data_IF_187218067120
#
_entry.id   IF_187218067120
#
_cell.length_a   1.000
_cell.length_b   1.000
_cell.length_c   1.000
_cell.angle_alpha   90.00
_cell.angle_beta   90.00
_cell.angle_gamma   90.00
#
_symmetry.space_group_name_H-M   'P 1'
#
loop_
_entity.id
_entity.type
_entity.pdbx_description
1 polymer ?
#
# COMPACT_ATOMS: atom_id res chain seq x y z
N UNK A 1 -140.67 -67.94 16.18
CA UNK A 1 -139.97 -66.61 16.69
C UNK A 1 -140.88 -65.20 16.41
N UNK A 2 -141.38 -64.44 16.72
CA UNK A 2 -141.51 -62.78 16.53
C UNK A 2 -140.54 -62.63 15.96
N UNK A 3 -140.36 -62.01 14.27
CA UNK A 3 -139.77 -61.20 14.14
C UNK A 3 -138.92 -59.92 14.16
N UNK A 4 -140.03 -59.12 15.34
CA UNK A 4 -139.51 -58.02 16.42
C UNK A 4 -138.01 -58.64 17.22
N UNK A 5 -138.08 -59.98 18.17
CA UNK A 5 -137.60 -60.53 18.91
C UNK A 5 -135.84 -60.75 18.42
N UNK A 6 -135.85 -60.57 16.68
CA UNK A 6 -134.52 -61.12 16.32
C UNK A 6 -134.00 -59.32 15.90
N UNK A 7 -134.90 -58.51 15.90
CA UNK A 7 -134.48 -57.53 15.45
C UNK A 7 -133.96 -56.44 16.74
N UNK A 8 -134.48 -56.72 18.52
CA UNK A 8 -134.16 -56.37 19.38
C UNK A 8 -132.49 -57.08 19.26
N UNK A 9 -132.37 -58.17 19.25
CA UNK A 9 -130.94 -58.84 19.76
C UNK A 9 -129.96 -58.08 18.51
N UNK A 10 -130.21 -57.66 17.32
CA UNK A 10 -129.19 -57.48 16.76
C UNK A 10 -128.92 -55.77 17.02
N UNK A 11 -130.07 -55.04 17.39
CA UNK A 11 -129.51 -53.88 17.76
C UNK A 11 -128.68 -53.72 19.24
N UNK A 12 -129.16 -54.82 20.00
CA UNK A 12 -128.41 -55.06 21.47
C UNK A 12 -127.02 -55.60 20.72
N UNK A 13 -126.76 -56.41 20.30
CA UNK A 13 -125.34 -56.64 19.41
C UNK A 13 -124.27 -55.01 18.70
N UNK A 14 -125.32 -54.32 18.17
CA UNK A 14 -124.86 -53.34 17.37
C UNK A 14 -124.39 -52.39 18.56
N UNK A 15 -124.81 -52.12 19.43
CA UNK A 15 -124.70 -50.94 20.40
C UNK A 15 -123.66 -51.69 21.57
N UNK A 16 -123.60 -53.01 22.22
CA UNK A 16 -122.54 -53.44 22.49
C UNK A 16 -120.71 -53.39 22.03
N UNK A 17 -121.16 -53.58 20.66
CA UNK A 17 -119.89 -53.80 19.35
C UNK A 17 -119.27 -52.01 19.46
N UNK A 18 -120.47 -51.06 18.97
CA UNK A 18 -120.67 -49.68 19.30
C UNK A 18 -119.45 -49.18 20.48
N UNK A 19 -119.97 -49.74 21.47
CA UNK A 19 -119.69 -49.31 22.77
C UNK A 19 -118.11 -49.78 23.31
N UNK A 20 -117.86 -50.98 22.42
CA UNK A 20 -116.28 -51.61 22.05
C UNK A 20 -115.69 -50.94 21.71
N UNK A 21 -115.95 -50.62 20.39
CA UNK A 21 -115.34 -49.57 19.46
C UNK A 21 -114.81 -48.25 19.87
N UNK A 22 -115.65 -47.93 20.82
CA UNK A 22 -115.88 -46.50 21.59
C UNK A 22 -114.52 -46.43 21.84
N UNK A 23 -114.46 -47.23 23.18
CA UNK A 23 -113.08 -47.62 24.18
C UNK A 23 -111.58 -48.55 23.22
N UNK A 24 -111.57 -48.72 22.25
CA UNK A 24 -110.46 -48.82 21.51
C UNK A 24 -109.98 -47.50 21.15
N UNK A 25 -111.35 -47.33 20.46
CA UNK A 25 -110.88 -45.71 20.05
C UNK A 25 -110.32 -44.62 20.71
N UNK A 26 -110.89 -44.57 22.17
CA UNK A 26 -110.84 -43.56 22.67
C UNK A 26 -109.53 -44.22 23.30
N UNK A 27 -108.96 -45.28 23.54
CA UNK A 27 -107.84 -45.76 24.65
C UNK A 27 -106.54 -45.28 23.38
N UNK A 28 -106.69 -45.82 21.98
CA UNK A 28 -105.94 -45.34 20.74
C UNK A 28 -105.69 -43.78 20.27
N UNK A 29 -106.39 -43.06 20.50
CA UNK A 29 -106.10 -41.55 20.01
C UNK A 29 -105.29 -41.17 21.72
N UNK A 30 -106.11 -41.33 22.91
CA UNK A 30 -105.21 -40.99 23.82
C UNK A 30 -103.52 -41.27 24.17
N UNK A 31 -103.35 -42.14 23.39
CA UNK A 31 -101.80 -42.81 23.38
C UNK A 31 -101.27 -42.18 21.79
N UNK A 32 -101.57 -42.02 20.84
CA UNK A 32 -101.39 -41.40 19.95
C UNK A 32 -100.78 -40.14 20.22
N UNK A 33 -101.86 -39.47 21.21
CA UNK A 33 -101.51 -37.97 22.02
C UNK A 33 -100.58 -37.43 22.70
N UNK A 34 -100.26 -38.50 23.81
CA UNK A 34 -99.95 -38.73 24.29
C UNK A 34 -97.92 -38.98 23.71
N UNK A 35 -98.07 -39.51 22.75
CA UNK A 35 -96.79 -39.82 22.11
C UNK A 35 -96.52 -39.35 20.61
N UNK A 36 -97.76 -37.94 20.52
CA UNK A 36 -97.24 -37.04 19.35
C UNK A 36 -96.07 -37.20 18.12
N UNK A 37 -94.74 -37.22 18.85
CA UNK A 37 -94.07 -36.44 18.22
C UNK A 37 -92.85 -37.75 17.76
N UNK A 38 -93.31 -38.75 17.82
CA UNK A 38 -93.18 -40.63 17.54
C UNK A 38 -94.20 -40.57 16.48
N UNK A 39 -95.78 -40.12 16.80
CA UNK A 39 -96.54 -40.49 15.41
C UNK A 39 -96.95 -39.96 14.58
N UNK A 40 -96.39 -38.48 14.81
CA UNK A 40 -97.05 -37.54 13.83
C UNK A 40 -96.22 -37.66 12.34
N UNK A 41 -95.55 -38.53 11.88
CA UNK A 41 -94.84 -38.72 10.74
C UNK A 41 -95.45 -39.95 10.22
N UNK A 42 -96.18 -40.45 10.57
CA UNK A 42 -96.87 -42.05 10.56
C UNK A 42 -97.92 -41.78 9.19
N UNK A 43 -98.02 -42.01 7.94
CA UNK A 43 -98.65 -41.83 6.81
C UNK A 43 -100.37 -42.28 7.43
N UNK A 44 -100.50 -43.27 8.12
CA UNK A 44 -102.18 -43.30 8.63
C UNK A 44 -102.81 -42.13 9.88
N UNK A 45 -101.93 -41.64 10.14
CA UNK A 45 -102.16 -40.92 11.79
C UNK A 45 -102.14 -39.13 11.34
N UNK A 46 -101.23 -39.09 10.00
CA UNK A 46 -101.45 -38.02 9.61
C UNK A 46 -102.23 -36.98 8.77
N UNK A 47 -103.08 -37.55 8.17
CA UNK A 47 -104.21 -37.14 7.57
C UNK A 47 -105.37 -36.51 9.01
N UNK A 48 -105.00 -37.28 9.93
CA UNK A 48 -106.24 -37.28 11.33
C UNK A 48 -105.42 -36.53 12.16
N UNK A 49 -104.44 -35.66 12.05
CA UNK A 49 -103.59 -34.64 12.50
C UNK A 49 -104.38 -33.64 13.48
N UNK A 50 -105.40 -32.89 12.59
CA UNK A 50 -106.37 -31.94 13.10
C UNK A 50 -106.92 -32.70 14.29
N UNK A 51 -107.70 -33.85 14.47
CA UNK A 51 -108.12 -34.33 15.93
C UNK A 51 -107.39 -34.49 17.13
N UNK A 52 -106.03 -34.10 16.62
CA UNK A 52 -104.69 -33.60 17.92
C UNK A 52 -104.97 -32.44 17.92
N UNK A 53 -105.33 -31.46 17.32
CA UNK A 53 -105.00 -30.20 17.71
C UNK A 53 -103.94 -29.82 16.79
N UNK A 54 -103.28 -30.16 15.71
CA UNK A 54 -102.25 -29.79 15.07
C UNK A 54 -102.84 -29.41 13.64
N UNK A 55 -102.27 -29.07 12.88
CA UNK A 55 -102.55 -28.83 11.42
C UNK A 55 -102.12 -29.75 10.49
N UNK A 56 -102.87 -30.61 9.83
CA UNK A 56 -102.35 -31.77 8.99
C UNK A 56 -101.21 -31.36 7.31
N UNK A 57 -101.20 -29.71 7.09
CA UNK A 57 -100.78 -29.23 6.27
C UNK A 57 -99.69 -28.92 6.39
N UNK A 58 -99.16 -28.36 7.70
CA UNK A 58 -97.83 -27.98 8.47
C UNK A 58 -97.34 -28.84 8.59
N UNK A 59 -98.10 -29.99 9.71
CA UNK A 59 -97.62 -31.27 10.22
C UNK A 59 -96.81 -32.31 8.25
N UNK A 60 -97.73 -32.43 7.52
CA UNK A 60 -97.52 -32.71 6.38
C UNK A 60 -96.15 -31.84 5.75
N UNK A 61 -95.82 -31.16 5.77
CA UNK A 61 -94.15 -30.42 5.18
C UNK A 61 -93.24 -29.99 6.23
N UNK A 62 -93.46 -30.48 7.12
CA UNK A 62 -92.52 -30.86 8.30
C UNK A 62 -92.18 -31.66 8.24
N UNK A 63 -92.73 -32.97 8.04
CA UNK A 63 -92.47 -34.31 7.79
C UNK A 63 -91.61 -34.55 6.86
N UNK A 64 -92.21 -33.64 5.72
CA UNK A 64 -91.44 -34.16 4.05
C UNK A 64 -90.10 -33.35 4.28
N UNK A 65 -89.83 -31.91 4.69
CA UNK A 65 -89.14 -31.53 4.92
C UNK A 65 -87.63 -32.13 5.74
N UNK A 66 -88.38 -32.91 7.07
CA UNK A 66 -87.54 -33.32 7.57
C UNK A 66 -86.87 -34.86 6.79
N UNK A 67 -87.64 -35.58 6.36
CA UNK A 67 -87.72 -36.68 5.33
C UNK A 67 -86.20 -36.22 4.33
N UNK A 68 -86.54 -34.98 3.63
CA UNK A 68 -85.88 -34.66 2.83
C UNK A 68 -84.28 -34.12 3.30
N UNK A 69 -83.85 -33.42 4.43
CA UNK A 69 -82.92 -33.35 4.89
C UNK A 69 -82.10 -34.52 5.40
N UNK A 70 -82.72 -35.61 5.85
CA UNK A 70 -82.29 -37.06 6.15
C UNK A 70 -81.44 -37.21 4.89
N UNK A 71 -82.64 -37.48 3.35
CA UNK A 71 -82.08 -37.88 2.07
C UNK A 71 -81.19 -37.23 1.67
N UNK A 72 -81.38 -35.90 1.80
CA UNK A 72 -80.17 -34.95 1.26
C UNK A 72 -78.98 -35.11 1.75
N UNK A 73 -78.76 -35.34 3.22
CA UNK A 73 -77.61 -36.16 3.77
C UNK A 73 -76.54 -37.19 3.30
N UNK A 74 -77.55 -38.12 2.76
CA UNK A 74 -77.29 -39.44 2.36
C UNK A 74 -76.86 -38.89 0.60
N UNK A 75 -77.72 -38.22 0.42
CA UNK A 75 -76.75 -38.19 -1.12
C UNK A 75 -75.82 -37.19 -1.32
N UNK A 76 -76.03 -36.19 -0.59
CA UNK A 76 -74.49 -34.95 0.05
C UNK A 76 -72.95 -35.68 0.30
N UNK A 77 -73.36 -36.97 0.83
CA UNK A 77 -72.54 -37.59 1.71
C UNK A 77 -71.36 -37.84 0.75
N UNK A 78 -71.37 -38.89 -0.17
CA UNK A 78 -70.22 -38.78 -1.68
C UNK A 78 -69.43 -36.94 -1.62
N UNK A 79 -70.26 -35.44 -1.73
CA UNK A 79 -70.00 -34.20 -2.14
C UNK A 79 -69.19 -33.98 -0.93
N UNK A 80 -69.34 -34.34 0.31
CA UNK A 80 -68.56 -34.15 1.80
C UNK A 80 -67.07 -35.00 1.45
N UNK A 81 -67.49 -36.21 1.10
CA UNK A 81 -66.06 -36.85 0.86
C UNK A 81 -65.19 -36.48 -0.05
N UNK A 82 -65.70 -35.76 -1.18
CA UNK A 82 -65.36 -35.49 -2.27
C UNK A 82 -64.09 -33.84 -1.48
N UNK A 83 -65.04 -32.88 -0.43
CA UNK A 83 -64.36 -31.59 0.24
C UNK A 83 -63.49 -32.63 1.03
N UNK A 84 -63.43 -33.64 1.79
CA UNK A 84 -62.59 -33.82 2.49
C UNK A 84 -61.02 -34.23 1.66
N UNK A 85 -61.79 -35.19 0.83
CA UNK A 85 -60.21 -35.55 0.00
C UNK A 85 -59.39 -34.04 -0.82
N UNK A 86 -60.44 -33.36 -1.49
CA UNK A 86 -59.56 -31.74 -1.83
C UNK A 86 -59.13 -30.94 -0.27
N UNK A 87 -59.59 -30.87 0.64
CA UNK A 87 -58.76 -31.01 1.88
C UNK A 87 -57.54 -31.35 2.17
N UNK A 88 -57.25 -32.67 2.32
CA UNK A 88 -56.27 -33.73 2.09
C UNK A 88 -54.76 -33.11 0.84
N UNK A 89 -55.90 -32.74 -0.28
CA UNK A 89 -54.82 -32.23 -1.28
C UNK A 89 -54.20 -31.02 -1.01
N UNK A 90 -54.86 -30.29 -0.17
CA UNK A 90 -54.45 -28.91 0.09
C UNK A 90 -53.83 -28.79 0.62
N UNK A 91 -53.86 -29.86 2.04
CA UNK A 91 -52.68 -30.00 2.97
C UNK A 91 -51.37 -30.65 2.41
N UNK A 92 -51.76 -31.23 1.66
CA UNK A 92 -50.47 -31.82 0.93
C UNK A 92 -49.31 -30.84 -0.09
N UNK A 93 -50.18 -30.25 -0.69
CA UNK A 93 -49.61 -29.76 -1.71
C UNK A 93 -48.78 -28.50 -0.43
N UNK A 94 -49.56 -27.74 0.90
CA UNK A 94 -49.11 -26.95 1.38
C UNK A 94 -48.23 -27.10 2.59
N UNK A 95 -47.61 -28.78 2.74
CA UNK A 95 -46.69 -29.09 3.25
C UNK A 95 -45.67 -29.53 2.23
N UNK A 96 -46.01 -30.09 0.60
CA UNK A 96 -44.42 -29.67 -0.31
C UNK A 96 -43.96 -28.44 -0.22
N UNK A 97 -45.28 -27.60 -0.52
CA UNK A 97 -44.60 -25.95 -0.24
C UNK A 97 -43.60 -25.84 0.95
N UNK A 98 -44.13 -25.80 2.17
CA UNK A 98 -43.27 -25.33 3.16
C UNK A 98 -42.01 -26.48 3.06
N UNK A 99 -41.64 -27.63 2.81
CA UNK A 99 -40.08 -28.68 2.42
C UNK A 99 -39.54 -27.70 1.22
N UNK A 100 -40.30 -27.11 0.19
CA UNK A 100 -39.90 -26.36 -0.69
C UNK A 100 -38.75 -25.40 -0.16
N UNK A 101 -39.75 -24.35 0.77
CA UNK A 101 -39.12 -23.48 1.43
C UNK A 101 -37.90 -23.79 1.98
N UNK A 102 -37.89 -24.75 3.02
CA UNK A 102 -37.02 -25.52 4.22
C UNK A 102 -35.97 -25.84 2.91
N UNK A 103 -35.75 -26.41 1.89
CA UNK A 103 -35.13 -26.77 1.32
C UNK A 103 -34.13 -25.50 0.66
N UNK A 104 -34.95 -24.46 0.24
CA UNK A 104 -34.70 -23.86 -0.64
C UNK A 104 -33.31 -22.61 1.06
N UNK A 105 -34.25 -22.75 2.28
CA UNK A 105 -33.38 -22.02 3.11
C UNK A 105 -32.14 -23.09 3.35
N UNK A 106 -31.80 -23.85 3.57
CA UNK A 106 -31.02 -25.08 3.95
C UNK A 106 -29.93 -24.92 2.34
N UNK A 107 -30.58 -24.33 1.23
CA UNK A 107 -29.31 -23.75 0.25
C UNK A 107 -28.87 -22.66 0.14
N UNK A 108 -29.70 -21.44 0.46
CA UNK A 108 -29.10 -20.29 0.83
C UNK A 108 -27.87 -20.20 1.88
N UNK A 109 -28.19 -21.14 3.38
CA UNK A 109 -27.40 -21.29 4.10
C UNK A 109 -26.28 -21.64 3.69
N UNK A 110 -26.23 -23.12 2.80
CA UNK A 110 -24.99 -23.91 2.52
C UNK A 110 -23.77 -22.44 1.96
N UNK A 111 -24.97 -21.42 0.72
CA UNK A 111 -24.08 -20.79 -0.14
C UNK A 111 -23.72 -19.69 0.55
N UNK A 112 -24.42 -19.17 1.97
CA UNK A 112 -23.95 -17.96 2.69
C UNK A 112 -22.58 -18.52 3.39
N UNK A 113 -22.74 -20.31 4.06
CA UNK A 113 -21.53 -20.68 4.65
C UNK A 113 -20.49 -20.78 3.48
N UNK A 114 -20.56 -21.03 2.29
CA UNK A 114 -18.83 -21.22 1.48
C UNK A 114 -18.55 -19.86 1.46
N UNK A 115 -19.79 -18.48 0.78
CA UNK A 115 -18.90 -17.85 0.72
C UNK A 115 -18.33 -16.88 1.95
N UNK A 116 -18.67 -16.93 3.23
CA UNK A 116 -18.14 -16.55 4.26
C UNK A 116 -16.54 -17.14 4.16
N UNK A 117 -17.02 -18.45 4.39
CA UNK A 117 -15.48 -18.92 4.39
C UNK A 117 -14.52 -18.27 3.51
N UNK A 118 -14.82 -18.59 2.43
CA UNK A 118 -13.66 -17.94 1.34
C UNK A 118 -13.64 -16.29 1.15
N UNK A 119 -14.35 -15.69 1.81
CA UNK A 119 -13.85 -14.35 1.68
C UNK A 119 -13.10 -14.67 2.93
N UNK A 120 -13.35 -15.18 4.34
CA UNK A 120 -12.13 -15.12 5.29
C UNK A 120 -10.62 -15.51 4.81
N UNK A 121 -11.25 -16.84 3.68
CA UNK A 121 -8.98 -16.55 3.47
C UNK A 121 -8.50 -15.65 2.62
N UNK A 122 -9.78 -15.04 1.64
CA UNK A 122 -9.14 -13.70 1.15
C UNK A 122 -8.71 -12.65 1.86
N UNK A 123 -9.45 -12.24 3.05
CA UNK A 123 -8.82 -11.53 3.86
C UNK A 123 -7.55 -11.89 4.87
N UNK A 124 -7.39 -13.20 5.22
CA UNK A 124 -5.97 -13.45 5.58
C UNK A 124 -5.08 -13.50 4.37
N UNK A 125 -5.16 -13.74 2.92
CA UNK A 125 -4.45 -12.96 2.09
C UNK A 125 -4.05 -12.09 1.83
N UNK A 126 -5.13 -10.83 2.08
CA UNK A 126 -4.95 -9.47 1.50
C UNK A 126 -3.95 -9.21 2.73
N UNK A 127 -4.21 -9.71 3.96
CA UNK A 127 -3.19 -9.27 5.14
C UNK A 127 -1.62 -9.50 4.96
N UNK A 128 -1.73 -10.75 4.61
CA UNK A 128 -0.13 -10.96 4.26
C UNK A 128 0.25 -10.40 3.09
N UNK A 129 -0.88 -10.27 1.82
CA UNK A 129 0.09 -9.46 0.62
C UNK A 129 0.59 -7.52 0.83
N UNK A 130 -0.50 -7.24 1.93
CA UNK A 130 -0.21 -6.06 2.39
C UNK A 130 1.09 -5.86 3.29
N UNK A 131 1.33 -6.61 4.13
CA UNK A 131 2.68 -7.02 4.98
C UNK A 131 3.64 -6.95 4.14
N UNK A 132 3.47 -7.80 3.02
CA UNK A 132 4.89 -8.43 1.95
C UNK A 132 5.12 -6.64 1.17
N UNK A 133 4.10 -6.25 0.90
CA UNK A 133 4.07 -4.94 -0.24
C UNK A 133 4.92 -3.86 1.11
N UNK A 134 4.53 -3.64 2.62
CA UNK A 134 5.31 -2.91 3.72
C UNK A 134 6.47 -2.90 3.65
N UNK A 135 6.47 -3.94 3.97
CA UNK A 135 8.36 -4.54 3.68
C UNK A 135 8.78 -4.09 2.92
N UNK A 136 8.59 -4.72 1.82
CA UNK A 136 9.36 -4.07 0.57
C UNK A 136 9.56 -2.64 0.65
N UNK A 137 8.05 -1.90 0.62
CA UNK A 137 8.64 -0.42 0.29
C UNK A 137 9.82 -0.30 1.59
N UNK A 138 9.53 -0.31 3.18
CA UNK A 138 10.44 -0.29 3.75
C UNK A 138 12.13 -0.69 3.76
N UNK A 139 12.32 -1.70 2.70
CA UNK A 139 13.85 -2.24 2.28
C UNK A 139 14.07 -1.13 1.05
N UNK A 140 13.18 -0.81 0.19
CA UNK A 140 14.01 -0.21 -0.66
C UNK A 140 13.80 1.36 -0.24
N UNK A 141 12.97 1.49 0.79
CA UNK A 141 13.28 3.21 1.78
C UNK A 141 14.93 3.78 2.24
N UNK A 142 15.30 2.23 2.95
CA UNK A 142 16.59 1.57 3.59
C UNK A 142 17.65 1.80 2.90
N UNK A 143 17.08 1.38 1.44
CA UNK A 143 18.64 1.21 0.30
C UNK A 143 18.82 2.55 -0.46
N UNK A 144 17.84 3.13 -0.59
CA UNK A 144 17.75 4.94 -0.65
C UNK A 144 18.63 5.81 -0.33
N UNK A 145 18.16 5.57 1.66
CA UNK A 145 19.64 6.24 2.55
C UNK A 145 20.53 5.60 2.44
N UNK A 146 21.10 4.34 2.31
CA UNK A 146 22.47 4.04 2.27
C UNK A 146 23.06 4.98 0.87
N UNK A 147 22.64 4.65 -0.01
CA UNK A 147 22.76 5.32 -1.02
C UNK A 147 22.63 6.97 -1.26
N UNK A 148 21.96 7.41 -0.61
CA UNK A 148 22.01 8.72 -0.08
C UNK A 148 23.31 9.00 0.53
N UNK A 149 23.55 8.30 1.86
CA UNK A 149 24.95 8.86 2.19
C UNK A 149 25.31 8.46 1.84
N UNK A 150 26.22 7.71 0.93
CA UNK A 150 27.08 7.45 0.03
C UNK A 150 27.56 8.28 -0.59
N UNK A 151 26.35 8.94 -1.71
CA UNK A 151 26.30 9.83 -2.59
C UNK A 151 26.68 11.35 -1.76
N UNK A 152 26.73 11.61 -0.54
CA UNK A 152 27.56 13.04 0.51
C UNK A 152 28.45 12.46 0.82
N UNK A 153 29.09 11.37 1.52
CA UNK A 153 30.38 11.05 1.62
C UNK A 153 31.23 11.11 0.62
N UNK A 154 31.18 10.88 -0.54
CA UNK A 154 31.60 10.88 -1.98
C UNK A 154 31.75 12.85 -2.44
N UNK A 155 30.79 13.29 -2.39
CA UNK A 155 31.04 15.02 -2.38
C UNK A 155 31.84 15.24 -1.25
N UNK A 156 32.01 14.88 -0.11
CA UNK A 156 32.81 15.37 0.83
C UNK A 156 34.03 14.96 0.55
N UNK A 157 34.26 13.56 0.22
CA UNK A 157 35.48 13.69 -0.05
C UNK A 157 36.55 13.71 -1.66
N UNK A 158 35.44 14.29 -2.18
CA UNK A 158 35.86 15.37 -3.60
C UNK A 158 36.02 16.72 -3.21
N UNK A 159 35.36 17.36 -2.43
CA UNK A 159 35.53 18.77 -1.18
C UNK A 159 36.74 18.34 -0.25
N UNK A 160 37.23 17.89 0.11
CA UNK A 160 38.30 17.65 0.53
C UNK A 160 39.44 17.42 -0.22
N UNK A 161 39.25 16.51 -1.34
CA UNK A 161 40.45 16.15 -2.29
C UNK A 161 40.63 17.88 -2.93
N UNK A 162 39.84 18.57 -3.42
CA UNK A 162 39.51 20.16 -3.72
C UNK A 162 40.52 20.30 -2.90
N UNK A 163 40.27 20.92 -1.50
CA UNK A 163 40.30 21.56 -0.89
C UNK A 163 42.09 21.47 -0.10
N UNK A 164 42.80 20.50 -0.43
CA UNK A 164 43.48 19.47 -0.43
C UNK A 164 44.81 20.12 -1.24
N UNK A 165 44.08 19.62 -2.63
CA UNK A 165 44.77 20.66 -3.86
C UNK A 165 44.96 21.86 -3.73
N UNK A 166 44.15 22.71 -3.67
CA UNK A 166 43.91 24.02 -3.26
C UNK A 166 44.90 24.51 -2.05
N UNK A 167 45.31 23.55 -1.13
CA UNK A 167 45.90 23.86 0.26
C UNK A 167 47.54 23.99 -0.30
N UNK A 168 48.43 23.91 1.16
CA UNK A 168 49.67 23.88 0.65
C UNK A 168 50.25 22.25 0.58
N UNK A 169 50.23 21.11 0.14
CA UNK A 169 50.16 20.23 -0.08
C UNK A 169 50.21 20.35 -2.12
N UNK A 170 48.98 20.90 -2.56
CA UNK A 170 48.85 20.96 -3.64
C UNK A 170 50.05 21.99 -4.37
N UNK A 171 50.04 23.09 -3.53
CA UNK A 171 51.10 24.02 -4.18
C UNK A 171 52.15 23.95 -4.29
N UNK A 172 53.10 22.83 -3.52
CA UNK A 172 54.63 22.44 -3.63
C UNK A 172 54.47 21.36 -4.61
N UNK A 173 53.45 21.09 -5.55
CA UNK A 173 53.44 20.54 -6.67
C UNK A 173 53.55 21.44 -7.99
N UNK A 174 53.59 22.62 -7.80
CA UNK A 174 53.88 23.57 -9.17
C UNK A 174 55.30 23.73 -9.00
N UNK A 175 55.79 23.66 -10.10
CA UNK A 175 56.81 23.52 -10.83
C UNK A 175 57.52 25.01 -10.86
N UNK A 176 58.05 25.60 -9.42
CA UNK A 176 58.81 27.03 -9.20
C UNK A 176 60.07 26.67 -9.20
N UNK A 177 61.08 26.59 -10.47
CA UNK A 177 62.15 26.73 -10.85
C UNK A 177 62.74 27.78 -11.68
N UNK A 178 64.21 27.38 -11.64
CA UNK A 178 64.85 28.30 -12.63
C UNK A 178 65.78 27.02 -13.92
N UNK A 179 65.98 27.57 -14.60
CA UNK A 179 66.55 27.48 -15.86
C UNK A 179 68.27 26.86 -15.55
N UNK A 180 68.56 25.71 -16.18
CA UNK A 180 69.78 24.41 -15.41
C UNK A 180 70.90 25.64 -15.53
N UNK A 181 70.95 25.99 -16.54
CA UNK A 181 72.16 26.88 -16.71
C UNK A 181 72.20 28.40 -16.18
N UNK A 182 71.13 28.84 -15.68
CA UNK A 182 71.23 29.91 -14.83
C UNK A 182 72.49 30.20 -13.99
N UNK A 183 73.21 31.31 -14.01
CA UNK A 183 74.73 31.17 -13.23
C UNK A 183 74.32 31.88 -11.80
N UNK A 184 74.85 31.06 -10.83
CA UNK A 184 74.89 31.17 -9.39
C UNK A 184 76.17 31.51 -8.98
N UNK A 185 77.16 32.81 -8.61
CA UNK A 185 77.49 33.44 -7.75
C UNK A 185 77.93 32.75 -6.35
N UNK A 186 78.99 31.84 -6.37
CA UNK A 186 79.19 31.73 -4.70
C UNK A 186 80.01 32.56 -3.88
N UNK A 187 79.97 31.79 -2.75
CA UNK A 187 80.26 32.73 -1.56
C UNK A 187 82.59 33.07 -1.49
N UNK A 188 82.72 32.12 -2.14
CA UNK A 188 84.17 32.77 -2.61
C UNK A 188 83.99 32.99 -4.22
N UNK A 189 83.66 33.88 -4.23
CA UNK A 189 83.39 34.87 -5.55
C UNK A 189 83.43 33.70 -7.00
N UNK A 190 83.44 32.74 -7.02
CA UNK A 190 83.17 32.00 -8.28
C UNK A 190 81.95 31.63 -8.65
N UNK A 191 81.72 31.36 -10.21
CA UNK A 191 80.39 31.58 -10.87
C UNK A 191 80.43 30.50 -11.60
N UNK A 192 79.09 29.45 -11.52
CA UNK A 192 78.95 28.27 -11.43
C UNK A 192 77.50 28.53 -11.76
N UNK A 193 76.80 27.30 -13.21
CA UNK A 193 75.52 27.35 -13.49
C UNK A 193 74.81 26.34 -12.22
N UNK A 194 73.65 26.86 -12.21
CA UNK A 194 72.92 26.25 -11.00
C UNK A 194 72.82 24.78 -10.91
N UNK A 195 72.62 24.15 -12.02
CA UNK A 195 72.62 22.80 -12.26
C UNK A 195 74.04 21.58 -11.77
N UNK A 196 75.32 22.76 -11.63
CA UNK A 196 76.34 22.18 -10.85
C UNK A 196 76.83 22.59 -9.43
N UNK A 197 75.93 22.95 -9.06
CA UNK A 197 75.43 23.66 -7.33
C UNK A 197 75.89 22.20 -6.26
N UNK A 198 77.17 22.22 -5.25
CA UNK A 198 77.07 20.97 -4.83
C UNK A 198 75.99 21.04 -3.29
N UNK A 199 75.70 20.12 -2.77
CA UNK A 199 75.47 20.12 -1.18
C UNK A 199 76.50 20.93 -0.43
N UNK A 200 76.08 21.43 0.54
CA UNK A 200 76.61 22.20 1.59
C UNK A 200 77.82 23.42 0.60
N UNK A 201 77.66 23.84 -0.69
CA UNK A 201 77.77 25.05 -1.25
C UNK A 201 77.23 26.27 -1.04
N UNK A 202 78.16 27.00 -0.84
CA UNK A 202 77.60 28.45 0.07
C UNK A 202 77.53 29.77 -1.40
N UNK A 203 76.34 29.98 -1.32
CA UNK A 203 75.70 31.58 -2.09
C UNK A 203 76.74 32.91 -1.44
N UNK A 204 76.46 33.68 -2.16
CA UNK A 204 76.55 34.75 -1.71
C UNK A 204 75.66 34.98 -0.37
N UNK A 205 76.01 36.09 0.63
CA UNK A 205 75.96 35.93 1.79
C UNK A 205 76.09 34.87 2.88
N UNK A 206 76.85 33.84 2.25
CA UNK A 206 76.75 32.78 3.14
C UNK A 206 75.53 31.85 3.28
N UNK A 207 75.00 31.91 2.48
CA UNK A 207 73.78 31.16 2.60
C UNK A 207 74.21 29.73 1.79
N UNK A 208 73.44 28.86 2.42
CA UNK A 208 74.02 27.28 2.64
C UNK A 208 72.83 26.75 1.92
N UNK A 209 74.02 25.84 0.51
CA UNK A 209 72.50 24.90 -0.07
C UNK A 209 72.45 23.29 0.54
N UNK A 210 71.16 23.53 0.75
CA UNK A 210 70.76 22.00 1.48
C UNK A 210 70.12 21.25 0.92
N UNK A 211 69.63 21.74 -0.41
CA UNK A 211 68.90 20.53 -1.66
C UNK A 211 69.33 20.74 -2.59
N UNK A 212 69.01 20.06 -3.88
CA UNK A 212 69.30 21.38 -5.48
C UNK A 212 67.82 19.67 -5.87
N UNK A 213 67.05 19.99 -6.19
CA UNK A 213 65.54 19.50 -7.24
C UNK A 213 66.03 19.89 -8.70
N UNK A 214 65.64 18.84 -9.42
CA UNK A 214 65.85 18.63 -10.86
C UNK A 214 64.11 18.20 -11.58
N UNK A 215 63.45 18.91 -11.95
CA UNK A 215 62.18 18.99 -12.31
C UNK A 215 61.87 18.85 -13.45
N UNK A 216 61.38 17.88 -14.32
CA UNK A 216 60.92 17.41 -15.74
C UNK A 216 59.64 18.87 -15.71
N UNK A 217 59.78 19.72 -16.97
CA UNK A 217 58.90 20.41 -17.85
C UNK A 217 58.28 20.39 -18.23
N UNK A 218 57.78 18.81 -19.04
CA UNK A 218 56.94 18.50 -19.85
C UNK A 218 56.13 17.73 -19.39
N UNK A 219 54.67 18.27 -20.22
CA UNK A 219 53.59 17.48 -19.91
C UNK A 219 53.48 16.38 -20.93
N UNK A 220 52.32 15.50 -20.72
CA UNK A 220 52.11 14.28 -21.64
C UNK A 220 52.27 14.15 -23.24
N UNK A 221 52.09 14.87 -23.62
CA UNK A 221 52.12 15.70 -25.05
C UNK A 221 53.30 16.65 -25.09
N UNK A 222 54.16 16.55 -24.80
CA UNK A 222 55.66 17.50 -24.60
C UNK A 222 55.51 18.99 -24.88
N UNK A 223 54.50 19.36 -24.29
CA UNK A 223 54.24 20.84 -23.83
C UNK A 223 54.76 21.44 -22.79
N UNK A 224 55.44 22.69 -23.03
CA UNK A 224 55.95 22.87 -21.59
C UNK A 224 55.02 23.43 -20.45
N UNK A 225 55.27 22.61 -19.12
CA UNK A 225 54.04 22.69 -17.95
C UNK A 225 54.28 24.51 -17.22
N UNK A 226 55.73 24.70 -17.48
CA UNK A 226 56.06 26.32 -17.12
C UNK A 226 56.89 26.71 -18.11
N UNK A 227 56.28 28.13 -18.55
CA UNK A 227 57.10 29.17 -19.13
C UNK A 227 58.13 30.05 -18.64
N UNK A 228 59.19 30.03 -18.81
CA UNK A 228 60.35 30.80 -18.36
C UNK A 228 60.28 32.20 -19.10
N UNK A 229 60.63 32.88 -17.98
CA UNK A 229 60.75 34.55 -18.27
C UNK A 229 62.24 34.72 -18.04
N UNK A 230 63.02 36.02 -18.87
CA UNK A 230 64.27 36.22 -18.50
C UNK A 230 64.07 38.00 -17.73
N UNK A 231 65.19 37.79 -16.80
CA UNK A 231 65.00 38.86 -16.08
C UNK A 231 66.55 39.37 -15.94
N UNK A 232 66.56 40.71 -16.37
CA UNK A 232 67.82 41.59 -16.55
C UNK A 232 68.20 41.64 -15.18
N UNK A 233 70.09 41.63 -15.28
CA UNK A 233 70.49 41.87 -13.94
C UNK A 233 71.65 40.77 -13.38
N UNK A 234 71.20 39.43 -13.76
CA UNK A 234 71.96 38.53 -13.30
C UNK A 234 73.28 38.45 -13.09
N UNK A 235 74.53 37.38 -13.00
CA UNK A 235 75.54 37.31 -12.82
C UNK A 235 76.45 37.26 -14.63
N UNK A 236 77.09 38.02 -14.55
CA UNK A 236 77.98 38.71 -15.20
C UNK A 236 76.74 39.43 -16.24
N UNK A 237 76.09 40.69 -15.97
CA UNK A 237 74.95 40.56 -16.82
C UNK A 237 74.56 39.38 -17.95
N UNK A 238 74.39 38.65 -17.43
CA UNK A 238 73.70 37.54 -17.94
C UNK A 238 72.08 37.96 -17.78
N UNK A 239 71.24 37.77 -18.49
CA UNK A 239 70.01 37.41 -17.75
C UNK A 239 69.30 36.26 -17.03
N UNK A 240 68.81 36.16 -16.26
CA UNK A 240 68.20 35.36 -15.31
C UNK A 240 66.84 34.39 -16.14
N UNK A 241 66.97 32.47 -16.16
CA UNK A 241 65.77 32.38 -16.66
C UNK A 241 65.25 31.24 -15.28
N UNK A 242 64.03 31.65 -15.10
CA UNK A 242 62.97 31.17 -14.33
C UNK A 242 61.68 30.95 -14.54
N UNK A 243 60.96 30.28 -14.37
CA UNK A 243 59.75 29.78 -13.84
C UNK A 243 58.69 30.86 -14.20
N UNK A 244 57.55 30.93 -14.70
CA UNK A 244 56.83 32.81 -14.54
C UNK A 244 56.01 32.17 -12.68
N UNK A 245 55.67 31.03 -12.06
CA UNK A 245 54.85 30.48 -11.26
C UNK A 245 56.38 30.60 -10.16
N UNK A 246 57.78 31.15 -10.34
CA UNK A 246 58.72 31.44 -9.77
C UNK A 246 58.40 32.88 -8.56
N UNK A 247 58.88 33.09 -7.34
CA UNK A 247 58.70 33.67 -6.45
C UNK A 247 59.31 34.72 -6.63
N UNK A 248 59.81 36.02 -7.07
CA UNK A 248 60.69 36.91 -6.62
C UNK A 248 60.31 37.61 -5.57
N UNK A 249 61.29 38.66 -4.99
CA UNK A 249 61.28 39.80 -4.03
C UNK A 249 60.72 41.13 -4.98
N UNK A 250 59.52 41.84 -4.65
CA UNK A 250 59.58 43.10 -5.36
C UNK A 250 60.07 44.24 -4.47
N UNK A 251 61.14 45.38 -4.69
CA UNK A 251 61.35 45.97 -3.68
C UNK A 251 60.29 47.35 -3.58
N UNK A 252 59.43 47.36 -4.94
CA UNK A 252 58.43 48.40 -5.09
C UNK A 252 57.17 47.89 -3.97
N UNK A 253 56.93 46.77 -3.96
CA UNK A 253 55.58 46.32 -3.02
C UNK A 253 56.46 45.71 -1.68
N UNK A 254 57.47 45.39 -1.41
CA UNK A 254 58.08 44.83 -0.56
C UNK A 254 57.40 43.21 0.01
N UNK A 255 57.35 42.78 -1.10
CA UNK A 255 56.82 41.33 -0.81
C UNK A 255 57.03 40.20 -2.06
N UNK A 256 57.05 39.20 -1.97
CA UNK A 256 57.00 38.32 -2.65
C UNK A 256 56.52 37.81 -3.84
N UNK A 257 56.45 38.15 -5.04
CA UNK A 257 55.38 38.11 -5.67
C UNK A 257 55.61 37.43 -7.08
N UNK A 258 54.98 36.84 -7.83
CA UNK A 258 55.67 35.46 -8.98
C UNK A 258 55.81 36.37 -9.96
N UNK A 259 57.63 35.89 -10.73
CA UNK A 259 58.00 36.18 -11.74
C UNK A 259 56.85 36.72 -12.78
N UNK A 260 56.23 35.82 -13.44
CA UNK A 260 55.12 36.48 -14.16
C UNK A 260 54.15 37.75 -14.20
N UNK A 261 54.41 38.25 -12.56
CA UNK A 261 53.61 39.45 -12.43
C UNK A 261 54.75 40.84 -12.22
N UNK A 262 55.61 40.18 -12.36
CA UNK A 262 56.66 41.32 -12.05
C UNK A 262 57.15 42.02 -12.74
N UNK A 263 57.23 43.52 -13.12
CA UNK A 263 57.58 44.36 -14.08
C UNK A 263 58.78 44.53 -14.65
N UNK A 264 60.03 44.13 -14.23
CA UNK A 264 60.91 44.00 -14.95
C UNK A 264 61.25 42.31 -15.81
N UNK A 265 60.09 41.68 -15.60
CA UNK A 265 60.36 40.16 -16.26
C UNK A 265 59.73 40.27 -17.73
N UNK A 266 60.37 39.31 -18.74
CA UNK A 266 59.58 39.31 -19.97
C UNK A 266 59.69 37.86 -20.26
N UNK A 267 58.73 37.55 -21.04
CA UNK A 267 58.61 35.95 -21.98
C UNK A 267 59.57 36.00 -22.33
N UNK A 268 60.59 34.55 -21.68
CA UNK A 268 61.35 34.23 -22.85
C UNK A 268 61.31 33.11 -24.29
N UNK A 269 62.14 33.82 -25.15
CA UNK A 269 62.33 32.82 -26.29
C UNK A 269 62.69 31.08 -26.04
N UNK A 270 63.24 31.26 -24.70
CA UNK A 270 64.07 29.90 -24.47
C UNK A 270 63.13 29.25 -23.06
N UNK A 271 62.46 27.99 -23.63
CA UNK A 271 62.27 27.08 -22.16
C UNK A 271 63.32 26.17 -22.60
N UNK A 272 63.07 25.19 -21.07
CA UNK A 272 63.84 24.15 -20.75
C UNK A 272 62.86 22.68 -20.58
N UNK A 273 63.02 22.00 -20.70
CA UNK A 273 63.06 20.40 -20.28
C UNK A 273 63.04 19.75 -18.65
N UNK A 274 64.03 20.83 -18.62
CA UNK A 274 64.37 20.53 -17.08
C UNK A 274 65.04 21.37 -16.34
N UNK A 275 64.07 21.93 -15.18
CA UNK A 275 64.23 22.92 -14.37
C UNK A 275 65.16 22.77 -13.16
N UNK A 276 66.06 23.45 -12.79
CA UNK A 276 66.41 23.02 -11.24
C UNK A 276 65.78 24.22 -10.25
N UNK A 277 65.99 23.35 -9.07
CA UNK A 277 65.36 24.49 -7.68
C UNK A 277 66.51 24.43 -7.30
N UNK A 278 66.52 25.08 -6.16
CA UNK A 278 67.45 24.79 -4.45
C UNK A 278 66.59 24.56 -2.89
N UNK A 279 67.31 24.14 -2.30
CA UNK A 279 66.60 24.24 -1.08
C UNK A 279 68.24 25.16 -0.06
N UNK A 280 67.54 25.94 0.41
CA UNK A 280 68.74 26.87 0.89
C UNK A 280 68.37 27.42 2.48
N UNK A 281 69.52 27.71 3.18
CA UNK A 281 69.37 27.92 4.94
C UNK A 281 68.51 28.91 4.77
N UNK A 282 68.51 29.91 4.28
CA UNK A 282 67.38 31.66 4.48
C UNK A 282 66.21 31.18 3.62
N UNK A 283 65.96 30.06 3.23
CA UNK A 283 64.51 29.97 2.28
C UNK A 283 64.90 30.99 1.17
N UNK A 284 65.93 31.31 0.76
CA UNK A 284 66.19 32.62 -0.26
C UNK A 284 67.24 32.38 -0.90
N UNK A 285 67.39 32.52 -2.86
CA UNK A 285 68.33 32.42 -3.48
C UNK A 285 68.49 33.79 -4.07
N UNK A 286 70.02 34.60 -3.73
CA UNK A 286 70.36 35.55 -4.77
C UNK A 286 71.28 35.17 -5.34
N UNK A 287 70.35 35.89 -6.99
CA UNK A 287 70.67 35.84 -7.65
C UNK A 287 70.86 37.38 -8.83
N UNK A 288 72.15 37.70 -9.06
CA UNK A 288 72.72 38.97 -9.85
C UNK A 288 72.59 39.95 -8.32
N UNK A 289 71.27 40.94 -8.73
CA UNK A 289 70.51 42.00 -8.07
C UNK A 289 69.36 41.74 -7.68
N UNK A 290 69.34 40.45 -7.51
CA UNK A 290 67.53 39.74 -7.64
C UNK A 290 67.57 38.40 -6.52
N UNK A 291 66.67 38.78 -5.63
CA UNK A 291 66.57 38.00 -4.48
C UNK A 291 64.99 37.22 -4.79
N UNK A 292 65.27 35.70 -4.59
CA UNK A 292 64.31 34.62 -5.05
C UNK A 292 64.08 33.67 -4.19
N UNK A 293 62.96 33.15 -4.20
CA UNK A 293 62.57 32.67 -2.87
C UNK A 293 62.73 31.23 -3.31
N UNK A 294 63.33 29.94 -2.52
CA UNK A 294 63.79 29.02 -2.41
C UNK A 294 62.53 28.06 -2.56
N UNK A 295 63.06 26.23 -3.05
CA UNK A 295 61.75 25.21 -2.77
C UNK A 295 61.32 25.08 -1.96
N UNK A 296 61.80 25.29 -0.93
CA UNK A 296 60.89 24.59 0.97
C UNK A 296 59.69 25.55 1.17
N UNK A 297 59.40 26.72 0.72
CA UNK A 297 58.73 28.00 2.03
C UNK A 297 57.53 27.90 1.41
N UNK A 298 56.89 28.64 2.26
CA UNK A 298 54.79 28.44 2.43
C UNK A 298 54.30 29.61 2.05
N UNK A 299 54.78 30.29 0.87
CA UNK A 299 54.26 31.87 0.63
C UNK A 299 54.83 32.81 1.19
N UNK A 300 55.77 32.84 1.99
CA UNK A 300 56.06 33.56 2.64
C UNK A 300 55.51 33.95 4.21
N UNK A 301 54.47 32.74 5.06
CA UNK A 301 54.42 33.09 5.95
C UNK A 301 54.70 32.31 6.99
N UNK A 302 55.61 32.55 7.93
CA UNK A 302 56.52 32.26 8.85
C UNK A 302 56.51 30.64 9.32
N UNK A 303 57.54 29.89 8.96
CA UNK A 303 57.22 28.44 9.47
C UNK A 303 56.62 27.91 10.74
N UNK A 304 55.77 27.12 11.20
CA UNK A 304 54.97 26.78 12.39
C UNK A 304 56.42 26.16 12.81
N UNK A 305 57.08 26.54 14.37
CA UNK A 305 57.83 25.45 14.53
C UNK A 305 57.25 24.20 15.22
N UNK A 306 58.14 23.42 14.34
CA UNK A 306 57.89 22.17 14.44
C UNK A 306 58.36 21.55 15.91
N UNK A 307 57.24 21.66 16.77
CA UNK A 307 56.93 20.81 17.99
C UNK A 307 56.58 19.30 18.30
#
# INVERSE_FOLDING_TARGET
MKTSDLLFTIIIILIFASLYLFNILGNGMKNIENNWPIYRCNPIIMPFASLFNHNPGENFVHCIKNMQSIYMKELLEPVHYNISLMGGIGSIITDSIQKIREFFNYIRNMVTEIISSIYGVFLNILIEIQKLSITTKDTFGKLIGILTSFMYILDGTILTARSTWAGPPGQLVRAICFHPNTLVKKYDDTIVKMKNLELGDRLKNNIIVHGTLKLHNLDQNNNFVENLYSINGGEKNIPILVSGSHLIFDDNSNKFIYVKDYDKATISDINSKDLVCLITSTHTIPLGKHTFHDWEDNNGKPNKILC
#
